data_IF_053194777716
#
_entry.id   IF_053194777716
#
_cell.length_a   1.000
_cell.length_b   1.000
_cell.length_c   1.000
_cell.angle_alpha   90.00
_cell.angle_beta   90.00
_cell.angle_gamma   90.00
#
_symmetry.space_group_name_H-M   'P 1'
#
loop_
_entity.id
_entity.type
_entity.pdbx_description
1 polymer ?
#
# COMPACT_ATOMS: atom_id res chain seq x y z
N UNK A 1 6.04 -19.46 3.50
CA UNK A 1 7.33 -18.68 3.22
C UNK A 1 6.63 -17.20 2.34
N UNK A 2 6.49 -16.14 3.45
CA UNK A 2 5.60 -15.07 3.13
C UNK A 2 6.69 -14.38 2.00
N UNK A 3 6.62 -14.40 0.66
CA UNK A 3 7.39 -13.99 -0.63
C UNK A 3 7.49 -12.43 -0.33
N UNK A 4 9.05 -12.17 -0.26
CA UNK A 4 9.37 -10.73 -0.29
C UNK A 4 8.60 -9.75 -1.01
N UNK A 5 7.85 -9.49 -0.57
CA UNK A 5 6.83 -8.36 -1.75
C UNK A 5 8.04 -7.05 -1.28
N UNK A 6 8.59 -6.50 -2.05
CA UNK A 6 9.36 -4.48 -2.27
C UNK A 6 8.71 -4.26 -2.78
N UNK A 7 8.39 -3.29 -1.57
CA UNK A 7 7.91 -1.63 -1.95
C UNK A 7 8.76 -0.84 -2.63
N UNK A 8 7.80 -0.93 -3.90
CA UNK A 8 8.53 -0.39 -5.26
C UNK A 8 8.17 1.21 -5.07
N UNK A 9 7.24 1.61 -4.53
CA UNK A 9 6.72 2.78 -4.58
C UNK A 9 6.09 3.30 -3.00
N UNK A 10 6.11 4.30 -2.10
CA UNK A 10 5.50 4.88 -0.85
C UNK A 10 5.06 6.51 -1.34
N UNK A 11 3.46 6.53 -1.34
CA UNK A 11 3.34 8.11 -1.68
C UNK A 11 2.70 8.52 0.09
N UNK A 12 3.12 9.82 -0.31
CA UNK A 12 2.54 10.12 1.51
C UNK A 12 2.18 11.34 1.18
N UNK A 13 0.67 11.87 1.09
CA UNK A 13 -0.02 13.29 0.96
C UNK A 13 -0.08 13.72 2.61
N UNK A 14 -0.15 14.89 2.86
CA UNK A 14 -0.33 15.36 3.95
C UNK A 14 -1.34 14.90 4.85
N UNK A 15 -0.10 14.63 5.89
CA UNK A 15 -0.72 13.82 7.43
C UNK A 15 -1.36 14.35 8.30
N UNK A 16 -2.43 13.63 8.71
CA UNK A 16 -2.64 13.28 10.15
C UNK A 16 -4.13 12.84 10.21
N UNK A 17 -4.61 10.91 10.73
CA UNK A 17 -4.99 11.14 12.05
C UNK A 17 -5.24 9.27 12.48
N UNK A 18 -4.54 9.62 13.74
CA UNK A 18 -5.55 8.43 14.78
C UNK A 18 -5.30 6.85 13.68
N UNK A 19 -4.33 5.97 14.40
CA UNK A 19 -4.27 4.69 14.65
C UNK A 19 -4.17 4.08 13.28
N UNK A 20 -2.97 3.81 12.74
CA UNK A 20 -2.92 3.28 11.29
C UNK A 20 -3.39 1.49 11.20
N UNK A 21 -4.37 1.79 10.12
CA UNK A 21 -4.50 0.57 9.27
C UNK A 21 -4.97 0.90 7.66
N UNK A 22 -4.93 -0.33 7.26
CA UNK A 22 -4.99 -0.56 5.67
C UNK A 22 -6.39 0.03 5.61
N UNK A 23 -6.74 0.03 4.66
CA UNK A 23 -8.28 0.74 4.53
C UNK A 23 -8.67 -0.13 3.46
N UNK A 24 -7.46 -0.66 2.35
CA UNK A 24 -8.26 -0.89 0.86
C UNK A 24 -6.64 -1.75 0.31
N UNK A 25 -6.82 -2.96 -0.25
CA UNK A 25 -5.98 -2.97 -1.20
C UNK A 25 -6.73 -4.06 -2.42
N UNK A 26 -5.74 -3.23 -3.30
CA UNK A 26 -5.69 -3.80 -4.93
C UNK A 26 -5.11 -4.55 -5.32
N UNK A 27 -4.86 -5.21 -6.41
CA UNK A 27 -4.59 -6.28 -7.29
C UNK A 27 -4.75 -5.95 -8.79
N UNK A 28 -3.56 -5.09 -9.40
CA UNK A 28 -3.39 -5.54 -10.76
C UNK A 28 -3.59 -6.28 -11.92
N UNK A 29 -4.64 -6.42 -12.46
CA UNK A 29 -5.56 -7.85 -13.15
C UNK A 29 -4.49 -8.39 -13.84
N UNK A 30 -3.38 -7.99 -14.15
CA UNK A 30 -2.47 -8.29 -15.48
C UNK A 30 -0.81 -8.83 -14.63
N UNK A 31 -0.45 -8.10 -14.01
CA UNK A 31 0.84 -7.68 -13.46
C UNK A 31 0.78 -7.89 -11.76
N UNK A 32 1.71 -8.78 -11.85
CA UNK A 32 2.28 -8.86 -9.96
C UNK A 32 2.09 -8.13 -8.55
N UNK A 33 1.06 -6.75 -9.33
CA UNK A 33 1.48 -5.83 -8.17
C UNK A 33 0.46 -5.68 -7.31
N UNK A 34 0.58 -5.19 -5.93
CA UNK A 34 -0.66 -5.13 -4.77
C UNK A 34 -0.52 -3.74 -4.43
N UNK A 35 -1.37 -3.02 -4.50
CA UNK A 35 -1.31 -1.45 -3.55
C UNK A 35 -2.44 -1.83 -2.59
N UNK A 36 -1.67 -1.35 -1.60
CA UNK A 36 -2.24 -1.05 -0.31
C UNK A 36 -2.54 0.10 0.28
N UNK A 37 -3.58 1.12 0.96
CA UNK A 37 -4.03 2.53 0.58
C UNK A 37 -4.46 2.54 2.32
N UNK A 38 -3.82 3.13 3.45
CA UNK A 38 -3.45 3.56 4.66
C UNK A 38 -5.19 4.82 4.96
N UNK A 39 -5.42 4.74 5.84
CA UNK A 39 -6.69 5.73 6.75
C UNK A 39 -5.43 7.36 6.66
N UNK A 40 -4.17 6.81 6.29
CA UNK A 40 -3.00 8.03 7.06
C UNK A 40 -3.31 8.95 4.92
N UNK A 41 -3.55 8.31 4.51
CA UNK A 41 -3.35 8.97 2.70
C UNK A 41 -1.98 8.03 2.14
N UNK A 42 -1.42 7.18 2.80
CA UNK A 42 -0.24 6.60 2.49
C UNK A 42 -0.58 5.59 1.53
N UNK A 43 -0.26 5.60 0.28
CA UNK A 43 -0.85 4.46 -0.73
C UNK A 43 1.16 3.62 -1.15
N UNK A 44 1.00 2.08 -0.92
CA UNK A 44 1.97 1.62 -0.78
C UNK A 44 2.10 0.62 -2.02
N UNK A 45 3.03 0.42 -2.99
CA UNK A 45 2.90 -0.53 -4.32
C UNK A 45 3.85 -1.45 -3.52
N UNK A 46 3.47 -2.81 -4.28
CA UNK A 46 4.39 -3.89 -3.85
C UNK A 46 4.32 -4.50 -4.97
N UNK A 47 5.70 -5.62 -5.28
CA UNK A 47 5.89 -6.05 -6.48
C UNK A 47 6.27 -7.49 -5.75
#
# INVERSE_FOLDING_TARGET
NLENRNCLHELTVHQKKDDESIHDVAFHSSKPYMTSVGADSIAKIYA
#
